data_IF_415717507722
#
_entry.id   IF_415717507722
#
_cell.length_a   1.000
_cell.length_b   1.000
_cell.length_c   1.000
_cell.angle_alpha   90.00
_cell.angle_beta   90.00
_cell.angle_gamma   90.00
#
_symmetry.space_group_name_H-M   'P 1'
#
loop_
_entity.id
_entity.type
_entity.pdbx_description
1 polymer ?
#
# COMPACT_ATOMS: atom_id res chain seq x y z
N UNK A 1 10.92 27.92 -36.70
CA UNK A 1 10.66 27.79 -34.96
C UNK A 1 9.46 27.56 -34.28
N UNK A 2 8.62 27.03 -34.84
CA UNK A 2 7.13 26.80 -34.41
C UNK A 2 7.40 25.45 -33.77
N UNK A 3 8.19 24.05 -34.11
CA UNK A 3 7.84 22.92 -34.53
C UNK A 3 8.44 22.50 -32.81
N UNK A 4 9.28 23.07 -32.66
CA UNK A 4 9.84 22.60 -31.47
C UNK A 4 9.01 23.00 -30.19
N UNK A 5 8.07 24.25 -29.99
CA UNK A 5 7.60 24.92 -29.39
C UNK A 5 6.46 24.23 -28.76
N UNK A 6 5.87 23.69 -29.76
CA UNK A 6 4.70 22.93 -30.09
C UNK A 6 5.02 21.40 -29.22
N UNK A 7 6.43 20.66 -29.94
CA UNK A 7 6.67 19.55 -29.39
C UNK A 7 6.33 19.77 -27.66
N UNK A 8 7.11 20.63 -27.12
CA UNK A 8 7.24 20.57 -25.92
C UNK A 8 6.01 20.98 -24.79
N UNK A 9 4.73 21.81 -25.66
CA UNK A 9 3.81 21.90 -24.86
C UNK A 9 2.83 20.80 -24.67
N UNK A 10 2.90 19.99 -26.45
CA UNK A 10 2.49 18.30 -26.38
C UNK A 10 2.80 17.99 -24.97
N UNK A 11 4.35 17.26 -24.75
CA UNK A 11 5.13 16.52 -24.08
C UNK A 11 4.35 16.84 -22.74
N UNK A 12 4.72 18.21 -22.31
CA UNK A 12 4.17 18.99 -20.56
C UNK A 12 3.00 18.59 -20.61
N UNK A 13 1.71 18.68 -21.71
CA UNK A 13 0.30 18.65 -21.41
C UNK A 13 0.28 16.66 -20.73
N UNK A 14 0.67 16.11 -22.02
CA UNK A 14 0.77 14.64 -21.95
C UNK A 14 1.45 14.43 -19.96
N UNK A 15 2.19 14.86 -19.98
CA UNK A 15 3.23 14.22 -18.55
C UNK A 15 2.06 15.39 -17.66
N UNK A 16 1.34 15.60 -17.78
CA UNK A 16 0.37 16.65 -16.97
C UNK A 16 -0.99 16.42 -16.82
N UNK A 17 -1.41 15.50 -17.71
CA UNK A 17 -2.45 14.32 -18.04
C UNK A 17 -2.24 13.13 -16.83
N UNK A 18 -0.78 12.39 -17.58
CA UNK A 18 -0.77 10.83 -16.77
C UNK A 18 -0.32 11.27 -15.62
N UNK A 19 0.02 12.11 -14.99
CA UNK A 19 0.33 12.93 -13.38
C UNK A 19 -1.18 12.34 -12.87
N UNK A 20 -2.18 13.38 -13.60
CA UNK A 20 -3.14 13.80 -12.89
C UNK A 20 -4.26 12.15 -12.97
N UNK A 21 -3.60 11.14 -13.87
CA UNK A 21 -4.62 10.04 -14.08
C UNK A 21 -3.80 9.44 -12.56
N UNK A 22 -2.52 9.22 -12.01
CA UNK A 22 -2.00 8.69 -11.40
C UNK A 22 -2.29 8.78 -10.07
N UNK A 23 -2.30 10.33 -9.83
CA UNK A 23 -3.20 10.65 -8.74
C UNK A 23 -4.55 10.34 -8.51
N UNK A 24 -5.76 10.71 -9.18
CA UNK A 24 -6.54 9.86 -9.10
C UNK A 24 -7.15 8.59 -8.70
N UNK A 25 -6.21 7.80 -10.07
CA UNK A 25 -6.09 6.12 -9.64
C UNK A 25 -5.73 6.22 -8.43
N UNK A 26 -4.61 6.67 -7.42
CA UNK A 26 -4.42 6.62 -5.97
C UNK A 26 -4.93 7.00 -4.99
N UNK A 27 -5.76 7.99 -5.17
CA UNK A 27 -6.43 8.37 -4.11
C UNK A 27 -8.05 7.95 -4.10
N UNK A 28 -8.04 7.35 -5.29
CA UNK A 28 -9.49 7.22 -5.31
C UNK A 28 -10.09 5.69 -4.29
N UNK A 29 -11.08 5.99 -3.75
CA UNK A 29 -11.79 5.23 -2.48
C UNK A 29 -10.81 5.53 -1.02
N UNK A 30 -9.43 5.94 -0.67
CA UNK A 30 -9.16 6.68 -0.01
C UNK A 30 -9.94 7.87 1.31
N UNK A 31 -10.25 6.98 2.37
CA UNK A 31 -10.97 7.68 3.12
C UNK A 31 -10.14 9.29 4.04
N UNK A 32 -10.68 10.65 4.09
CA UNK A 32 -10.21 11.34 4.77
C UNK A 32 -11.35 11.98 5.48
N UNK A 33 -10.60 12.80 6.68
CA UNK A 33 -11.65 13.80 7.33
C UNK A 33 -11.02 15.14 7.10
N UNK A 34 -12.29 16.11 7.25
CA UNK A 34 -12.00 17.57 7.01
C UNK A 34 -12.05 18.46 8.10
N UNK A 35 -10.62 19.35 7.94
CA UNK A 35 -9.87 20.21 9.05
C UNK A 35 -10.74 21.54 9.19
N UNK A 36 -11.50 21.76 8.02
CA UNK A 36 -12.25 23.30 8.30
C UNK A 36 -13.20 23.24 8.82
N UNK A 37 -13.50 22.54 9.51
CA UNK A 37 -15.26 22.20 10.43
C UNK A 37 -14.27 22.12 12.02
N UNK A 38 -14.48 22.95 13.04
CA UNK A 38 -13.46 23.06 14.27
C UNK A 38 -14.69 22.23 15.14
N UNK A 39 -15.45 21.13 14.59
CA UNK A 39 -16.52 20.91 15.77
C UNK A 39 -17.17 19.58 15.44
N UNK A 40 -16.79 19.47 14.16
CA UNK A 40 -17.40 18.48 13.73
C UNK A 40 -16.48 17.18 12.75
N UNK A 41 -15.96 16.32 13.32
CA UNK A 41 -15.21 15.53 12.69
C UNK A 41 -16.19 14.43 11.25
N UNK A 42 -16.24 15.00 10.13
CA UNK A 42 -16.59 14.35 9.24
C UNK A 42 -15.80 13.39 8.47
N UNK A 43 -16.39 11.89 7.87
CA UNK A 43 -15.45 11.17 6.95
C UNK A 43 -15.99 11.02 5.58
N UNK A 44 -15.33 11.33 4.84
CA UNK A 44 -15.43 10.73 3.78
C UNK A 44 -14.60 9.94 2.78
N UNK A 45 -15.16 9.39 2.00
CA UNK A 45 -14.23 8.61 0.78
C UNK A 45 -14.48 9.14 -0.74
N UNK A 46 -12.88 9.28 -0.92
CA UNK A 46 -12.68 10.15 -2.63
C UNK A 46 -13.35 9.05 -3.28
N UNK A 47 -14.56 9.83 -3.94
CA UNK A 47 -15.33 9.32 -5.13
C UNK A 47 -14.20 9.37 -6.48
N UNK A 48 -13.78 10.72 -6.86
CA UNK A 48 -12.58 11.54 -7.76
C UNK A 48 -12.33 12.27 -7.40
N UNK A 49 -11.36 13.12 -8.44
CA UNK A 49 -10.49 14.50 -8.16
C UNK A 49 -11.29 14.96 -9.48
N UNK A 50 -11.23 16.98 -8.94
CA UNK A 50 -11.63 17.49 -9.99
C UNK A 50 -10.37 17.42 -11.34
N UNK A 51 -10.97 18.05 -12.53
CA UNK A 51 -10.29 17.96 -13.88
C UNK A 51 -9.88 19.47 -13.62
N UNK A 52 -10.20 20.16 -13.68
CA UNK A 52 -9.99 22.17 -13.40
C UNK A 52 -9.20 22.64 -12.17
N UNK A 53 -8.49 22.92 -11.68
CA UNK A 53 -7.62 23.61 -10.26
C UNK A 53 -8.84 24.44 -10.05
N UNK A 54 -8.77 24.19 -7.94
CA UNK A 54 -10.05 25.08 -7.72
C UNK A 54 -10.69 26.61 -8.17
N UNK A 55 -9.42 27.16 -8.31
CA UNK A 55 -9.72 28.86 -9.27
C UNK A 55 -10.36 28.81 -10.22
N UNK A 56 -10.89 27.93 -10.63
CA UNK A 56 -11.96 27.45 -12.22
C UNK A 56 -13.06 27.02 -11.40
N UNK A 57 -12.97 26.35 -10.59
CA UNK A 57 -14.19 25.14 -9.85
C UNK A 57 -15.08 26.04 -9.74
N UNK A 58 -16.40 26.17 -10.52
CA UNK A 58 -17.73 26.64 -10.34
C UNK A 58 -18.92 25.55 -9.67
N UNK A 59 -19.50 25.53 -8.73
CA UNK A 59 -20.65 24.59 -9.07
C UNK A 59 -22.01 25.12 -8.26
N UNK A 60 -23.00 23.99 -8.63
CA UNK A 60 -24.03 25.06 -8.07
C UNK A 60 -24.42 24.87 -6.42
N UNK A 61 -24.49 25.89 -5.79
CA UNK A 61 -24.89 25.43 -4.44
C UNK A 61 -26.47 25.23 -3.61
N UNK A 62 -27.32 26.02 -4.41
CA UNK A 62 -28.54 25.75 -4.27
C UNK A 62 -29.54 24.80 -5.28
N UNK A 63 -30.77 24.40 -4.83
CA UNK A 63 -31.73 24.08 -5.96
C UNK A 63 -32.20 24.96 -7.36
N UNK A 64 -31.57 26.35 -6.75
CA UNK A 64 -32.05 27.61 -7.89
C UNK A 64 -30.39 27.35 -8.71
N UNK A 65 -29.78 26.72 -8.81
CA UNK A 65 -28.84 26.18 -9.72
C UNK A 65 -27.96 27.30 -9.15
N UNK A 66 -27.71 28.42 -8.33
CA UNK A 66 -26.92 29.33 -8.00
C UNK A 66 -25.45 28.89 -8.06
N UNK A 67 -24.80 29.22 -8.69
CA UNK A 67 -23.10 29.14 -9.44
C UNK A 67 -22.11 30.07 -8.53
N UNK A 68 -21.39 28.93 -7.54
CA UNK A 68 -20.74 29.74 -6.76
C UNK A 68 -18.87 29.12 -7.00
N UNK A 69 -18.12 29.84 -6.42
CA UNK A 69 -16.63 29.13 -7.25
C UNK A 69 -16.32 28.57 -5.31
N UNK A 70 -15.51 27.53 -5.29
CA UNK A 70 -15.23 26.55 -4.29
C UNK A 70 -14.65 27.49 -3.16
N UNK A 71 -13.85 28.69 -3.84
CA UNK A 71 -13.07 29.69 -2.80
C UNK A 71 -13.64 30.08 -2.00
N UNK A 72 -14.67 31.02 -2.74
CA UNK A 72 -15.95 31.90 -2.34
C UNK A 72 -16.54 31.40 -1.11
N UNK A 73 -17.00 30.00 -1.40
CA UNK A 73 -17.94 29.11 -0.55
C UNK A 73 -16.81 28.98 0.48
N UNK A 74 -15.83 28.69 0.35
CA UNK A 74 -15.57 28.10 1.54
C UNK A 74 -14.93 29.47 2.65
N UNK A 75 -14.87 30.47 1.92
CA UNK A 75 -14.07 31.39 2.68
C UNK A 75 -16.01 32.05 3.53
N UNK A 76 -16.83 32.06 2.47
CA UNK A 76 -18.32 32.44 3.15
C UNK A 76 -18.72 31.89 4.07
N UNK A 77 -18.59 30.21 3.78
CA UNK A 77 -19.68 29.56 4.86
C UNK A 77 -18.29 28.85 6.16
N UNK A 78 -17.29 28.95 5.90
CA UNK A 78 -16.73 28.79 7.21
C UNK A 78 -15.65 29.08 7.47
N UNK A 79 -15.60 30.75 6.79
CA UNK A 79 -14.36 31.52 7.45
C UNK A 79 -12.89 30.85 6.81
N UNK A 80 -12.82 30.02 5.59
CA UNK A 80 -11.48 29.37 5.46
C UNK A 80 -11.00 30.19 4.52
N UNK A 81 -9.89 30.22 4.09
CA UNK A 81 -8.78 31.71 3.19
C UNK A 81 -8.13 29.86 2.55
N UNK A 82 -8.68 29.64 1.47
CA UNK A 82 -7.71 28.66 0.63
C UNK A 82 -6.35 29.59 -0.06
N UNK A 83 -4.95 28.97 0.40
CA UNK A 83 -4.30 29.24 0.07
C UNK A 83 -3.74 29.22 -1.65
N UNK A 84 -3.48 27.90 -1.74
CA UNK A 84 -3.14 26.77 -2.91
C UNK A 84 -4.22 26.81 -3.75
N UNK A 85 -4.95 27.95 -4.22
CA UNK A 85 -6.31 27.92 -5.12
C UNK A 85 -6.12 27.27 -6.49
N UNK A 86 -5.04 26.60 -6.78
CA UNK A 86 -3.73 26.31 -8.11
C UNK A 86 -4.28 24.26 -8.01
N UNK A 87 -4.52 23.77 -6.55
CA UNK A 87 -4.11 22.58 -6.34
C UNK A 87 -6.02 21.77 -6.94
N UNK A 88 -6.43 20.78 -6.86
CA UNK A 88 -7.85 20.26 -7.24
C UNK A 88 -8.24 19.82 -6.08
N UNK A 89 -9.72 19.99 -6.09
CA UNK A 89 -10.65 19.39 -5.06
C UNK A 89 -10.63 18.15 -4.89
N UNK A 90 -10.99 17.31 -4.11
CA UNK A 90 -11.54 16.12 -3.73
C UNK A 90 -13.26 16.03 -4.25
N UNK A 91 -13.75 14.99 -5.01
CA UNK A 91 -15.25 14.86 -4.75
C UNK A 91 -15.80 13.70 -4.33
N UNK A 92 -16.53 14.25 -3.66
CA UNK A 92 -17.52 13.12 -2.83
C UNK A 92 -18.79 13.10 -3.04
N UNK A 93 -19.59 12.50 -2.65
CA UNK A 93 -20.93 11.86 -3.37
C UNK A 93 -20.73 11.41 -4.31
N UNK A 94 -22.19 11.85 -5.04
CA UNK A 94 -22.28 10.49 -6.58
C UNK A 94 -22.49 11.77 -7.84
N UNK A 95 -22.47 11.77 -9.01
CA UNK A 95 -22.49 12.72 -10.00
C UNK A 95 -23.40 13.74 -9.84
N UNK A 96 -24.71 13.06 -9.87
CA UNK A 96 -25.69 13.88 -9.41
C UNK A 96 -25.62 14.97 -8.55
N UNK A 97 -24.78 14.54 -7.07
CA UNK A 97 -25.12 15.19 -6.06
C UNK A 97 -23.43 15.31 -5.47
N UNK A 98 -22.73 15.84 -5.99
CA UNK A 98 -21.27 15.89 -5.97
C UNK A 98 -20.71 17.06 -5.40
N UNK A 99 -20.10 16.93 -3.91
CA UNK A 99 -19.78 17.83 -3.23
C UNK A 99 -17.80 18.01 -3.40
N UNK A 100 -17.37 19.34 -3.46
CA UNK A 100 -16.09 19.31 -4.09
C UNK A 100 -15.41 19.89 -2.48
N UNK A 101 -13.96 19.25 -1.99
CA UNK A 101 -13.63 19.53 -1.11
C UNK A 101 -12.24 19.64 -1.33
N UNK A 102 -11.14 21.33 -0.97
CA UNK A 102 -10.21 21.78 -1.44
C UNK A 102 -8.97 20.67 -0.74
N UNK A 103 -8.30 20.19 -1.22
CA UNK A 103 -7.03 19.31 -0.70
C UNK A 103 -6.55 20.03 0.83
N UNK A 104 -6.61 20.96 0.80
CA UNK A 104 -6.11 22.20 2.07
C UNK A 104 -6.68 21.36 3.35
N UNK A 105 -7.74 21.24 3.12
CA UNK A 105 -9.02 21.29 4.22
C UNK A 105 -9.09 19.74 4.51
N UNK A 106 -8.33 19.35 4.10
CA UNK A 106 -8.36 17.40 4.51
C UNK A 106 -7.55 16.76 4.62
N UNK A 107 -7.80 15.67 5.52
CA UNK A 107 -6.59 15.20 5.97
C UNK A 107 -6.71 13.13 5.68
N UNK A 108 -6.13 12.55 5.49
CA UNK A 108 -6.16 11.11 5.17
C UNK A 108 -6.28 10.33 6.45
N UNK A 109 -7.60 9.52 6.84
CA UNK A 109 -7.70 9.02 8.00
C UNK A 109 -6.45 7.88 8.31
N UNK A 110 -6.34 7.91 9.61
CA UNK A 110 -5.30 7.09 9.90
C UNK A 110 -5.33 5.41 10.05
N UNK A 111 -4.67 4.60 9.93
CA UNK A 111 -4.94 3.31 10.02
C UNK A 111 -5.60 2.31 8.89
N UNK A 112 -5.67 3.32 7.66
CA UNK A 112 -6.39 2.34 6.45
C UNK A 112 -5.48 1.47 5.60
N UNK A 113 -5.79 0.28 5.48
CA UNK A 113 -5.19 -0.57 4.93
C UNK A 113 -4.78 -0.36 3.57
N UNK A 114 -3.77 -0.37 2.88
CA UNK A 114 -3.68 0.22 1.90
C UNK A 114 -4.28 -1.31 0.58
N UNK A 115 -4.75 -1.13 0.24
CA UNK A 115 -5.20 -2.62 -1.08
C UNK A 115 -4.87 -2.84 -2.44
N UNK A 116 -4.08 -1.65 -3.06
CA UNK A 116 -3.55 -1.27 -4.32
C UNK A 116 -2.33 -2.48 -3.81
N UNK A 117 -1.91 -2.51 -5.48
CA UNK A 117 -0.32 -3.34 -5.66
C UNK A 117 1.02 -2.01 -5.60
N UNK A 118 1.54 -2.84 -4.83
CA UNK A 118 2.54 -1.76 -4.54
C UNK A 118 4.09 -1.99 -5.89
N UNK A 119 4.80 -1.42 -6.28
CA UNK A 119 5.25 -1.17 -7.09
C UNK A 119 7.35 -1.78 -6.93
N UNK A 120 7.74 -2.04 -7.13
CA UNK A 120 8.87 -2.65 -7.54
C UNK A 120 9.49 -1.90 -5.75
N UNK A 121 10.02 -0.94 -5.79
CA UNK A 121 10.46 0.11 -4.92
C UNK A 121 9.52 -0.10 -3.29
N UNK A 122 8.67 -0.19 -3.87
CA UNK A 122 7.64 -0.28 -2.30
C UNK A 122 8.34 -1.63 -2.06
N UNK A 123 7.84 -2.88 -2.66
CA UNK A 123 7.53 -3.89 -2.32
C UNK A 123 9.43 -4.34 -1.63
N UNK A 124 10.03 -4.07 -2.50
CA UNK A 124 11.86 -4.17 -1.82
C UNK A 124 11.69 -3.39 -0.44
N UNK A 125 11.28 -2.47 0.03
CA UNK A 125 11.36 -1.62 1.07
C UNK A 125 10.19 -2.33 2.36
N UNK A 126 9.53 -2.94 1.79
CA UNK A 126 8.73 -4.17 2.33
C UNK A 126 9.39 -5.00 3.10
N UNK A 127 10.10 -6.00 1.55
CA UNK A 127 10.52 -7.21 2.15
C UNK A 127 11.85 -6.70 3.24
N UNK A 128 12.63 -5.71 2.88
CA UNK A 128 14.08 -4.78 3.59
C UNK A 128 13.02 -5.25 5.38
N UNK A 129 12.26 -4.51 5.69
CA UNK A 129 11.61 -4.54 6.85
C UNK A 129 11.08 -5.93 7.63
N UNK A 130 10.29 -6.87 6.64
CA UNK A 130 9.47 -7.65 6.62
C UNK A 130 10.42 -9.00 6.68
N UNK A 131 11.75 -9.15 6.33
CA UNK A 131 12.23 -9.90 5.95
C UNK A 131 13.65 -10.65 7.65
N UNK A 132 12.61 -10.57 8.55
CA UNK A 132 14.19 -10.35 9.46
C UNK A 132 14.49 -12.37 10.10
N UNK A 133 15.41 -11.67 10.15
CA UNK A 133 16.54 -13.52 10.59
C UNK A 133 15.27 -13.98 12.08
N UNK A 134 15.27 -15.36 12.07
CA UNK A 134 14.56 -15.85 13.03
C UNK A 134 14.64 -15.23 14.87
N UNK A 135 15.99 -15.03 14.74
CA UNK A 135 16.23 -14.57 16.06
C UNK A 135 15.71 -13.35 16.34
N UNK A 136 15.96 -12.37 15.80
CA UNK A 136 15.57 -11.05 15.67
C UNK A 136 13.68 -11.01 15.57
N UNK A 137 13.47 -11.65 14.83
CA UNK A 137 11.64 -11.87 15.24
C UNK A 137 11.20 -12.62 16.42
N UNK A 138 12.45 -13.72 17.11
CA UNK A 138 11.62 -13.77 18.01
C UNK A 138 11.80 -12.88 19.41
N UNK A 139 13.05 -11.95 19.46
CA UNK A 139 13.43 -11.01 20.12
C UNK A 139 12.20 -9.84 20.02
N UNK A 140 11.70 -9.33 18.66
CA UNK A 140 10.66 -8.62 18.63
C UNK A 140 9.41 -9.22 19.20
N UNK A 141 9.07 -10.23 19.08
CA UNK A 141 7.21 -10.93 19.72
C UNK A 141 7.60 -11.37 21.11
N UNK A 142 8.52 -11.14 21.84
CA UNK A 142 8.85 -10.85 23.49
C UNK A 142 8.58 -9.53 23.95
N UNK A 143 9.66 -8.71 23.31
CA UNK A 143 9.04 -7.40 23.08
C UNK A 143 7.90 -6.54 22.76
N UNK A 144 7.13 -6.97 21.95
CA UNK A 144 5.53 -6.60 21.60
C UNK A 144 4.93 -7.34 22.58
N UNK A 145 4.94 -8.53 23.03
CA UNK A 145 3.79 -9.26 24.13
C UNK A 145 4.05 -8.51 25.71
N UNK A 146 5.37 -8.10 26.10
CA UNK A 146 5.67 -7.48 26.95
C UNK A 146 5.30 -6.17 27.08
N UNK A 147 5.44 -5.16 25.80
CA UNK A 147 4.98 -4.01 25.87
C UNK A 147 3.20 -3.82 25.68
N UNK A 148 2.41 -5.14 25.87
CA UNK A 148 0.95 -4.58 25.08
C UNK A 148 0.70 -5.49 26.60
N UNK A 149 1.36 -5.64 27.60
CA UNK A 149 1.01 -5.97 28.93
C UNK A 149 -0.08 -6.76 29.05
N UNK A 150 -0.66 -8.05 28.45
CA UNK A 150 -2.04 -8.36 27.76
C UNK A 150 -2.53 -9.57 29.67
N UNK A 151 -1.41 -9.66 30.21
CA UNK A 151 -2.21 -9.82 31.51
C UNK A 151 -2.84 -9.01 32.32
N UNK A 152 -2.29 -7.88 31.89
CA UNK A 152 -3.54 -6.51 32.83
C UNK A 152 -4.93 -6.06 32.17
N UNK A 153 -4.79 -6.92 30.82
CA UNK A 153 -6.34 -6.47 30.05
C UNK A 153 -7.41 -7.11 30.96
N UNK A 154 -8.35 -6.00 31.10
CA UNK A 154 -9.37 -5.85 32.24
C UNK A 154 -10.37 -7.18 31.67
N UNK A 155 -10.36 -7.11 30.35
CA UNK A 155 -11.34 -8.39 29.72
C UNK A 155 -10.98 -9.64 30.19
N UNK A 156 -9.68 -10.00 29.18
CA UNK A 156 -8.67 -11.22 29.69
C UNK A 156 -8.72 -12.13 31.38
N UNK A 157 -8.59 -10.98 32.15
CA UNK A 157 -8.81 -11.17 33.65
C UNK A 157 -10.41 -11.75 33.86
N UNK A 158 -11.61 -10.58 33.39
CA UNK A 158 -12.91 -11.34 33.41
C UNK A 158 -13.11 -12.35 32.84
N UNK A 159 -12.39 -13.45 31.74
CA UNK A 159 -13.31 -14.35 31.27
C UNK A 159 -11.89 -15.34 31.88
N UNK A 160 -10.77 -15.24 32.99
CA UNK A 160 -10.13 -16.08 33.53
C UNK A 160 -8.90 -16.39 32.39
N UNK A 161 -8.33 -15.78 31.49
CA UNK A 161 -7.55 -15.80 30.92
C UNK A 161 -6.08 -15.66 31.28
N UNK A 162 -5.07 -16.37 31.55
CA UNK A 162 -3.66 -16.07 31.87
C UNK A 162 -2.60 -16.15 30.57
N UNK A 163 -1.98 -15.48 30.27
CA UNK A 163 -1.13 -15.53 28.79
C UNK A 163 0.68 -15.72 29.59
N UNK A 164 0.69 -16.33 29.20
CA UNK A 164 2.06 -16.52 29.61
C UNK A 164 3.20 -15.77 28.87
N UNK A 165 4.41 -14.71 29.49
CA UNK A 165 5.35 -14.25 28.74
C UNK A 165 6.37 -14.96 28.01
N UNK A 166 6.60 -16.04 28.07
CA UNK A 166 7.70 -16.88 27.65
C UNK A 166 7.42 -17.90 26.00
N UNK A 167 7.78 -18.24 25.05
CA UNK A 167 8.04 -18.90 24.10
C UNK A 167 7.30 -20.20 24.33
N UNK A 168 6.59 -20.70 23.72
CA UNK A 168 6.49 -22.34 24.04
C UNK A 168 7.21 -23.45 23.62
N UNK A 169 7.84 -24.20 24.19
CA UNK A 169 9.60 -25.07 23.63
C UNK A 169 8.70 -26.48 23.49
N UNK A 170 9.03 -26.95 22.48
CA UNK A 170 8.39 -28.43 21.73
C UNK A 170 9.34 -28.87 21.53
N UNK A 171 9.68 -30.11 22.00
CA UNK A 171 10.50 -31.35 21.09
C UNK A 171 10.35 -31.39 20.13
N UNK A 172 11.85 -31.04 19.02
CA UNK A 172 11.27 -31.17 17.81
C UNK A 172 12.79 -32.76 17.57
N UNK A 173 12.73 -33.12 16.21
CA UNK A 173 13.69 -34.05 16.06
C UNK A 173 13.86 -33.68 14.62
N UNK A 174 15.34 -33.84 14.14
CA UNK A 174 16.09 -33.59 12.61
C UNK A 174 16.14 -35.20 12.12
N UNK A 175 15.09 -35.71 10.82
CA UNK A 175 15.69 -36.40 10.23
C UNK A 175 16.62 -36.18 9.33
N UNK A 176 17.13 -37.54 9.13
CA UNK A 176 18.71 -37.74 8.24
C UNK A 176 17.70 -37.02 7.22
N UNK A 177 19.06 -36.53 6.13
CA UNK A 177 18.79 -36.19 4.44
C UNK A 177 18.82 -37.57 4.05
N UNK A 178 17.81 -37.79 2.90
CA UNK A 178 18.11 -39.09 2.61
C UNK A 178 18.78 -38.73 0.92
N UNK A 179 19.64 -39.99 0.46
CA UNK A 179 20.67 -39.79 -0.38
C UNK A 179 20.18 -40.18 -1.44
N UNK A 180 20.73 -38.63 -2.23
CA UNK A 180 19.91 -38.97 -4.17
C UNK A 180 20.95 -39.53 -4.87
N UNK A 181 19.97 -40.39 -6.11
CA UNK A 181 20.38 -41.24 -7.14
C UNK A 181 20.62 -40.43 -8.10
N UNK A 182 21.28 -40.39 -8.90
CA UNK A 182 21.73 -39.83 -10.23
C UNK A 182 22.27 -40.99 -11.46
N UNK A 183 22.33 -40.46 -12.36
CA UNK A 183 21.91 -41.64 -13.38
C UNK A 183 24.04 -42.18 -13.21
N UNK A 184 24.43 -42.78 -13.54
CA UNK A 184 25.77 -44.16 -13.70
C UNK A 184 26.49 -43.61 -14.39
N UNK A 185 26.36 -42.89 -15.68
CA UNK A 185 27.09 -42.47 -16.69
C UNK A 185 27.48 -40.57 -15.71
N UNK A 186 27.04 -40.37 -14.78
CA UNK A 186 27.76 -38.84 -14.51
C UNK A 186 28.81 -39.19 -13.81
N UNK A 187 29.57 -37.95 -13.27
CA UNK A 187 30.80 -37.93 -12.63
C UNK A 187 30.87 -38.27 -11.00
N UNK A 188 29.21 -37.68 -10.32
CA UNK A 188 28.66 -38.20 -9.40
C UNK A 188 27.35 -38.76 -9.04
N UNK A 189 27.12 -40.38 -8.67
CA UNK A 189 26.10 -40.68 -9.00
C UNK A 189 25.33 -41.02 -7.52
N UNK A 190 25.60 -40.52 -6.43
CA UNK A 190 24.98 -40.38 -5.45
C UNK A 190 24.80 -38.87 -4.84
N UNK A 191 24.21 -38.31 -3.94
CA UNK A 191 24.23 -37.24 -3.23
C UNK A 191 23.69 -37.16 -2.40
N UNK A 192 24.56 -36.74 -0.95
CA UNK A 192 23.68 -36.70 0.38
C UNK A 192 23.19 -35.02 0.66
N UNK A 193 22.21 -34.57 0.73
CA UNK A 193 21.93 -33.14 0.74
C UNK A 193 22.65 -32.68 2.34
N UNK A 194 23.07 -31.46 1.79
CA UNK A 194 23.61 -30.66 3.43
C UNK A 194 22.50 -30.08 3.41
N UNK A 195 22.04 -29.85 4.79
CA UNK A 195 21.07 -28.57 5.35
C UNK A 195 19.90 -28.23 3.97
N UNK A 196 19.28 -29.21 3.48
CA UNK A 196 18.48 -29.92 2.92
C UNK A 196 18.72 -28.85 1.10
N UNK A 197 20.04 -28.85 1.06
CA UNK A 197 20.19 -28.40 -0.42
C UNK A 197 21.19 -29.21 -0.85
N UNK A 198 21.61 -29.51 -2.39
CA UNK A 198 22.26 -29.73 -2.77
C UNK A 198 22.11 -29.03 -4.61
N UNK A 199 22.97 -29.25 -5.50
CA UNK A 199 23.06 -28.95 -7.05
C UNK A 199 23.44 -30.13 -8.34
N UNK A 200 23.52 -29.63 -9.04
CA UNK A 200 23.43 -30.82 -10.15
C UNK A 200 24.93 -30.50 -10.85
N UNK A 201 25.90 -29.94 -9.97
CA UNK A 201 27.13 -29.73 -10.99
C UNK A 201 27.85 -32.03 -10.95
N UNK A 202 28.27 -31.79 -11.38
CA UNK A 202 29.31 -33.42 -11.76
C UNK A 202 27.91 -34.58 -11.99
N UNK A 203 26.43 -34.40 -11.90
CA UNK A 203 25.47 -35.26 -11.91
C UNK A 203 24.59 -35.29 -13.41
N UNK A 204 24.17 -36.51 -13.48
CA UNK A 204 23.36 -36.58 -14.56
C UNK A 204 21.90 -36.62 -14.48
N UNK A 205 21.13 -36.58 -14.79
CA UNK A 205 19.44 -36.92 -14.44
C UNK A 205 19.21 -38.55 -15.29
N UNK A 206 18.42 -38.75 -13.98
CA UNK A 206 18.41 -40.40 -14.59
C UNK A 206 17.55 -40.97 -15.44
N UNK A 207 16.42 -40.15 -16.10
CA UNK A 207 15.82 -40.25 -17.08
C UNK A 207 16.29 -38.74 -18.17
N UNK A 208 17.11 -38.78 -18.68
CA UNK A 208 17.65 -37.74 -19.50
C UNK A 208 16.96 -37.60 -21.08
N UNK A 209 16.48 -36.75 -21.88
CA UNK A 209 15.77 -37.22 -23.23
C UNK A 209 16.88 -36.95 -24.02
N UNK A 210 17.70 -38.03 -24.15
CA UNK A 210 18.58 -37.93 -25.30
C UNK A 210 17.86 -38.31 -26.73
N UNK A 211 18.22 -36.63 -27.65
CA UNK A 211 18.17 -37.40 -29.12
C UNK A 211 18.75 -38.92 -28.96
N UNK A 212 17.98 -39.72 -30.15
CA UNK A 212 18.57 -41.09 -30.76
C UNK A 212 19.06 -40.72 -31.51
N UNK A 213 19.75 -39.98 -31.94
CA UNK A 213 21.05 -40.37 -33.11
C UNK A 213 21.69 -41.80 -33.62
N UNK A 214 20.92 -42.52 -34.26
CA UNK A 214 21.58 -43.87 -34.72
C UNK A 214 21.40 -45.26 -34.33
#
# INVERSE_FOLDING_TARGET
>A
MSCQSHYLTLVVLRYKALLHHIIKKGLRGVKFEVTHRANVITKYRIANLTTQPTKKLMFPVDENATMKSVIEYFQEMYGFTIQHTHLLCLQVGNQKKASYLHMEACKIVEGQRNTKRLNEKQITALLKVTCQRPRDRENDNLKTVQHNAYDQDPYAKKFCINIIKKLASVEARILPAPCLKYHENGKEKDCLPQVGQWNMMNKKVINGMGEQMG
#
